data_IF_368420426400
#
_entry.id   IF_368420426400
#
_cell.length_a   1.000
_cell.length_b   1.000
_cell.length_c   1.000
_cell.angle_alpha   90.00
_cell.angle_beta   90.00
_cell.angle_gamma   90.00
#
_symmetry.space_group_name_H-M   'P 1'
#
loop_
_entity.id
_entity.type
_entity.pdbx_description
1 polymer ?
#
# COMPACT_ATOMS: atom_id res chain seq x y z
N UNK A 1 -12.18 -29.46 -1.15
CA UNK A 1 -12.12 -29.29 0.23
C UNK A 1 -12.65 -27.81 -0.02
N UNK A 2 -13.36 -27.32 0.75
CA UNK A 2 -13.99 -25.88 0.87
C UNK A 2 -12.40 -24.74 0.81
N UNK A 3 -12.96 -24.57 -0.15
CA UNK A 3 -11.66 -22.70 -0.03
C UNK A 3 -12.14 -21.79 1.30
N UNK A 4 -11.25 -21.54 1.97
CA UNK A 4 -11.33 -20.32 2.66
C UNK A 4 -10.94 -19.12 2.03
N UNK A 5 -12.47 -18.06 2.13
CA UNK A 5 -12.54 -16.81 1.51
C UNK A 5 -11.56 -16.04 2.77
N UNK A 6 -10.88 -15.44 1.85
CA UNK A 6 -9.77 -14.21 2.78
C UNK A 6 -10.41 -13.18 2.66
N UNK A 7 -10.65 -12.11 3.60
CA UNK A 7 -11.13 -10.45 3.67
C UNK A 7 -10.10 -9.80 3.55
N UNK A 8 -9.67 -9.14 2.63
CA UNK A 8 -8.48 -8.52 2.38
C UNK A 8 -8.61 -6.66 2.73
N UNK A 9 -7.92 -5.86 3.69
CA UNK A 9 -8.02 -4.63 3.32
C UNK A 9 -7.48 -4.14 2.07
N UNK A 10 -7.75 -3.34 1.40
CA UNK A 10 -6.71 -3.10 0.19
C UNK A 10 -6.59 -1.31 0.51
N UNK A 11 -5.43 -0.70 0.52
CA UNK A 11 -5.39 0.31 0.20
C UNK A 11 -4.68 0.86 -0.70
N UNK A 12 -5.27 2.27 -1.35
CA UNK A 12 -4.86 2.66 -2.54
C UNK A 12 -6.11 2.19 -3.42
N UNK A 13 -7.08 1.58 -2.95
CA UNK A 13 -8.05 1.03 -3.78
C UNK A 13 -8.75 1.75 -5.18
N UNK A 14 -8.44 3.32 -4.84
CA UNK A 14 -8.83 4.27 -6.22
C UNK A 14 -7.38 4.12 -7.18
N UNK A 15 -6.24 3.87 -6.74
CA UNK A 15 -5.30 4.28 -7.70
C UNK A 15 -5.19 2.61 -8.63
N UNK A 16 -4.42 3.09 -9.65
CA UNK A 16 -4.17 2.67 -11.27
C UNK A 16 -3.73 0.41 -10.64
N UNK A 17 -2.93 0.60 -9.53
CA UNK A 17 -2.57 -0.85 -9.23
C UNK A 17 -3.68 -1.53 -7.92
N UNK A 18 -3.98 -0.51 -7.46
CA UNK A 18 -5.00 -0.99 -6.53
C UNK A 18 -6.21 -1.47 -7.22
N UNK A 19 -6.69 -0.84 -8.19
CA UNK A 19 -7.89 -0.78 -8.94
C UNK A 19 -8.05 -2.52 -9.39
N UNK A 20 -6.80 -3.09 -10.01
CA UNK A 20 -6.22 -4.07 -10.79
C UNK A 20 -6.08 -5.52 -9.66
N UNK A 21 -5.53 -5.08 -8.57
CA UNK A 21 -5.41 -6.01 -7.34
C UNK A 21 -6.97 -6.07 -7.28
N UNK A 22 -7.60 -5.12 -6.80
CA UNK A 22 -8.89 -4.98 -6.32
C UNK A 22 -9.66 -6.38 -7.13
N UNK A 23 -9.47 -6.10 -8.45
CA UNK A 23 -10.46 -6.77 -9.36
C UNK A 23 -9.79 -7.97 -9.41
N UNK A 24 -8.78 -8.69 -9.33
CA UNK A 24 -8.30 -10.08 -9.43
C UNK A 24 -8.49 -10.46 -8.01
N UNK A 25 -8.87 -9.97 -6.89
CA UNK A 25 -9.02 -10.89 -5.68
C UNK A 25 -10.80 -10.64 -5.77
N UNK A 26 -11.41 -9.58 -6.01
CA UNK A 26 -12.86 -10.03 -6.09
C UNK A 26 -13.04 -11.17 -7.62
N UNK A 27 -12.35 -11.22 -8.71
CA UNK A 27 -12.34 -12.64 -9.50
C UNK A 27 -12.17 -13.83 -8.85
N UNK A 28 -11.35 -13.78 -7.88
CA UNK A 28 -10.86 -15.04 -6.97
C UNK A 28 -12.31 -15.23 -5.78
N UNK A 29 -13.19 -14.30 -5.80
CA UNK A 29 -14.17 -14.97 -4.60
C UNK A 29 -13.91 -14.20 -3.45
N UNK A 30 -12.76 -13.46 -3.53
CA UNK A 30 -12.47 -12.56 -1.97
C UNK A 30 -13.45 -11.73 -1.51
N UNK A 31 -13.64 -11.42 -0.44
CA UNK A 31 -13.87 -10.14 -0.05
C UNK A 31 -12.86 -8.72 0.28
N UNK A 32 -13.19 -8.10 0.03
CA UNK A 32 -12.49 -6.63 -0.35
C UNK A 32 -12.81 -5.70 0.60
N UNK A 33 -12.25 -5.01 1.02
CA UNK A 33 -11.98 -3.77 2.18
C UNK A 33 -11.10 -2.95 1.08
N UNK A 34 -11.68 -2.16 0.76
CA UNK A 34 -10.74 -0.57 -0.07
C UNK A 34 -10.76 0.49 0.72
N UNK A 35 -10.06 0.90 1.29
CA UNK A 35 -9.57 2.75 1.59
C UNK A 35 -8.54 3.10 0.74
N UNK A 36 -9.16 4.79 0.17
CA UNK A 36 -8.44 5.76 -0.24
C UNK A 36 -9.36 7.10 0.24
N UNK A 37 -8.18 8.08 -0.05
CA UNK A 37 -8.69 9.52 0.24
C UNK A 37 -9.22 10.03 -0.74
N UNK A 38 -8.85 9.64 -2.18
CA UNK A 38 -9.70 10.31 -3.64
C UNK A 38 -8.66 11.94 -3.18
N UNK A 39 -7.52 12.06 -3.10
CA UNK A 39 -6.62 12.83 -2.84
C UNK A 39 -6.71 13.72 -4.69
N UNK A 40 -6.33 14.92 -4.86
CA UNK A 40 -6.40 15.98 -5.93
C UNK A 40 -5.23 15.81 -6.85
N UNK A 41 -4.43 15.07 -6.32
CA UNK A 41 -2.28 14.96 -6.69
C UNK A 41 -3.04 14.53 -8.67
N UNK A 42 -3.33 13.09 -8.32
CA UNK A 42 -3.84 12.91 -9.56
C UNK A 42 -5.86 12.93 -10.05
N UNK A 43 -5.52 13.01 -11.29
CA UNK A 43 -7.71 13.05 -11.46
C UNK A 43 -8.44 12.13 -10.76
N UNK A 44 -9.30 13.34 -9.84
CA UNK A 44 -10.52 12.95 -9.19
C UNK A 44 -10.96 12.06 -9.73
N UNK A 45 -11.75 12.38 -11.37
CA UNK A 45 -12.54 11.44 -12.01
C UNK A 45 -12.11 10.19 -12.20
N UNK A 46 -10.75 10.31 -12.93
CA UNK A 46 -9.81 8.62 -12.89
C UNK A 46 -10.20 7.71 -11.83
N UNK A 47 -9.80 8.21 -10.64
CA UNK A 47 -9.90 7.84 -9.57
C UNK A 47 -11.49 7.16 -8.86
N UNK A 48 -12.41 8.08 -9.35
CA UNK A 48 -13.87 7.53 -9.28
C UNK A 48 -14.22 6.28 -9.76
N UNK A 49 -13.58 6.60 -11.59
CA UNK A 49 -13.92 5.75 -12.30
C UNK A 49 -13.55 4.48 -12.07
N UNK A 50 -12.30 4.44 -11.46
CA UNK A 50 -11.10 3.03 -11.14
C UNK A 50 -12.26 2.18 -9.89
N UNK A 51 -12.68 3.20 -9.10
CA UNK A 51 -13.18 3.10 -7.68
C UNK A 51 -15.31 2.49 -8.28
N UNK A 52 -15.60 2.86 -9.09
CA UNK A 52 -16.66 2.77 -9.58
C UNK A 52 -16.93 0.88 -11.07
N UNK A 53 -15.43 0.67 -10.67
CA UNK A 53 -15.94 -0.88 -11.62
C UNK A 53 -15.07 -1.92 -10.35
N UNK A 54 -14.53 -1.32 -9.09
CA UNK A 54 -14.82 -1.93 -7.77
C UNK A 54 -16.14 -2.17 -7.22
N UNK A 55 -16.95 -1.22 -6.92
CA UNK A 55 -18.49 -1.12 -6.08
C UNK A 55 -19.07 -1.87 -6.75
N UNK A 56 -19.11 -2.23 -8.46
CA UNK A 56 -19.88 -3.17 -8.92
C UNK A 56 -19.96 -4.53 -7.74
N UNK A 57 -18.89 -4.90 -7.24
CA UNK A 57 -18.89 -6.07 -7.19
C UNK A 57 -19.71 -6.43 -5.57
N UNK A 58 -20.92 -7.51 -5.15
CA UNK A 58 -21.01 -7.27 -3.81
C UNK A 58 -20.21 -7.98 -2.95
N UNK A 59 -18.85 -8.37 -3.22
CA UNK A 59 -18.02 -8.82 -2.06
C UNK A 59 -16.85 -7.50 -1.78
N UNK A 60 -17.13 -6.10 -2.71
CA UNK A 60 -16.22 -5.21 -2.38
C UNK A 60 -16.87 -4.06 -1.56
N UNK A 61 -16.51 -3.87 -0.60
CA UNK A 61 -16.85 -2.47 0.37
C UNK A 61 -16.09 -1.11 0.56
N UNK A 62 -16.18 0.45 0.19
CA UNK A 62 -15.20 1.35 0.36
C UNK A 62 -15.29 1.94 1.66
N UNK A 63 -14.31 2.36 1.79
CA UNK A 63 -14.28 3.41 2.94
C UNK A 63 -13.43 4.69 2.21
N UNK A 64 -13.96 6.25 2.44
CA UNK A 64 -12.99 6.99 2.35
C UNK A 64 -12.63 7.05 3.40
N UNK A 65 -11.39 7.65 3.52
CA UNK A 65 -10.47 7.98 4.72
C UNK A 65 -9.35 8.11 4.57
N UNK A 66 -8.21 8.70 5.40
CA UNK A 66 -7.06 8.65 5.01
C UNK A 66 -6.53 7.70 6.21
N UNK A 67 -5.06 7.08 5.86
CA UNK A 67 -4.33 5.96 6.25
C UNK A 67 -3.30 6.96 7.31
N UNK A 68 -3.34 8.17 7.46
CA UNK A 68 -2.57 8.98 7.96
C UNK A 68 -3.40 9.02 9.30
N UNK A 69 -4.96 8.83 9.59
CA UNK A 69 -5.97 8.54 10.32
C UNK A 69 -5.84 7.17 11.30
N UNK A 70 -5.07 6.55 12.56
CA UNK A 70 -5.38 5.88 13.12
C UNK A 70 -6.17 5.37 13.46
N UNK A 71 -7.75 6.03 13.68
CA UNK A 71 -9.15 5.33 14.54
C UNK A 71 -9.54 4.74 13.07
N UNK A 72 -9.38 5.32 11.93
CA UNK A 72 -9.28 5.11 10.43
C UNK A 72 -9.19 3.53 10.37
N UNK A 73 -8.25 3.47 9.79
CA UNK A 73 -7.20 2.67 9.89
C UNK A 73 -7.48 1.34 10.93
N UNK A 74 -8.02 1.72 12.29
CA UNK A 74 -7.52 0.92 13.20
C UNK A 74 -9.47 0.00 12.70
N UNK A 75 -10.59 0.97 12.37
CA UNK A 75 -11.95 0.60 12.23
C UNK A 75 -11.88 -0.23 11.00
N UNK A 76 -11.22 -0.12 9.75
CA UNK A 76 -11.32 -0.85 8.66
C UNK A 76 -10.49 -2.23 8.66
N UNK A 77 -9.59 -2.32 9.66
CA UNK A 77 -9.02 -3.28 9.76
C UNK A 77 -9.70 -4.59 10.11
N UNK A 78 -10.67 -4.24 10.89
CA UNK A 78 -11.34 -5.46 11.85
C UNK A 78 -12.30 -6.31 11.06
N UNK A 79 -11.40 -7.52 11.24
CA UNK A 79 -11.94 -8.84 10.79
C UNK A 79 -11.04 -8.70 9.38
N UNK A 80 -9.90 -8.67 9.04
CA UNK A 80 -9.38 -8.68 7.73
C UNK A 80 -8.51 -9.48 8.11
N UNK A 81 -8.14 -10.77 7.61
CA UNK A 81 -6.75 -11.65 7.80
C UNK A 81 -5.71 -11.54 6.67
N UNK A 82 -5.86 -10.40 5.88
CA UNK A 82 -5.01 -10.19 4.70
C UNK A 82 -5.08 -8.79 4.84
N UNK A 83 -3.78 -7.68 4.57
CA UNK A 83 -3.60 -6.53 3.97
C UNK A 83 -2.28 -5.99 2.80
N UNK A 84 -3.38 -5.72 1.90
CA UNK A 84 -2.58 -5.13 0.51
C UNK A 84 -2.35 -3.46 0.47
N UNK A 85 -1.38 -3.37 1.04
CA UNK A 85 -1.08 -1.87 1.32
C UNK A 85 -0.22 -1.33 0.35
N UNK A 86 -1.22 -0.29 -0.67
CA UNK A 86 -0.33 0.32 -2.19
C UNK A 86 -1.00 1.76 -1.67
N UNK A 87 -1.75 2.59 -0.38
CA UNK A 87 -1.51 3.44 -0.65
C UNK A 87 -0.42 4.61 0.12
N UNK A 88 -0.07 5.70 -1.02
CA UNK A 88 1.28 6.48 -0.82
C UNK A 88 0.92 7.36 -1.03
N UNK A 89 1.96 8.87 -1.01
CA UNK A 89 2.28 9.94 -1.96
C UNK A 89 2.92 9.13 -3.35
N UNK A 90 3.12 9.79 -4.56
CA UNK A 90 3.78 9.12 -5.36
C UNK A 90 4.66 10.36 -5.77
N UNK A 91 5.40 9.90 -6.44
CA UNK A 91 6.35 10.89 -7.39
C UNK A 91 7.56 11.73 -6.94
N UNK A 92 8.47 11.54 -7.86
CA UNK A 92 10.24 12.22 -7.10
C UNK A 92 9.73 13.28 -7.05
N UNK A 93 9.70 14.00 -8.42
CA UNK A 93 9.64 15.92 -7.86
C UNK A 93 8.39 16.41 -6.89
N UNK A 94 7.09 16.05 -7.06
CA UNK A 94 6.54 16.47 -6.28
C UNK A 94 6.96 16.18 -4.49
N UNK A 95 7.60 15.36 -4.37
CA UNK A 95 8.31 15.25 -2.80
C UNK A 95 8.90 16.61 -2.54
N UNK A 96 9.37 17.14 -3.53
CA UNK A 96 10.86 18.29 -3.09
C UNK A 96 9.69 19.84 -2.68
N UNK A 97 8.11 19.57 -3.82
CA UNK A 97 7.63 20.64 -3.49
C UNK A 97 6.30 19.97 -1.90
N UNK A 98 5.94 19.52 -1.61
CA UNK A 98 5.42 19.17 -0.83
C UNK A 98 5.36 18.04 -0.01
N UNK A 99 7.02 18.14 0.93
CA UNK A 99 7.18 17.28 1.33
C UNK A 99 6.38 16.59 2.66
N UNK A 100 5.36 17.39 3.46
CA UNK A 100 4.49 17.22 4.25
C UNK A 100 3.49 15.96 3.89
N UNK A 101 3.06 15.99 2.74
CA UNK A 101 2.26 15.26 2.35
C UNK A 101 2.72 13.63 2.12
N UNK A 102 4.30 13.58 1.40
CA UNK A 102 4.99 12.44 1.82
C UNK A 102 5.03 11.90 2.74
N UNK A 103 5.44 12.19 4.24
CA UNK A 103 5.59 12.23 5.31
C UNK A 103 4.42 11.68 5.85
N UNK A 104 2.90 12.16 5.70
CA UNK A 104 2.16 11.84 6.44
C UNK A 104 1.24 10.81 5.94
N UNK A 105 1.30 10.67 4.52
CA UNK A 105 1.01 9.01 3.28
C UNK A 105 2.09 8.19 3.42
N UNK A 106 3.13 8.37 3.77
CA UNK A 106 4.32 7.56 3.27
C UNK A 106 4.56 6.76 4.45
N UNK A 107 5.33 7.41 5.64
CA UNK A 107 5.32 7.46 7.13
C UNK A 107 4.59 7.19 8.18
N UNK A 108 3.56 8.01 8.33
CA UNK A 108 2.73 8.12 9.38
C UNK A 108 1.59 7.21 9.06
N UNK A 109 1.12 7.16 7.53
CA UNK A 109 0.47 6.14 7.11
C UNK A 109 0.54 4.79 6.86
N UNK A 110 2.13 4.47 6.89
CA UNK A 110 2.46 3.22 6.37
C UNK A 110 2.80 2.78 8.03
N UNK A 111 2.69 3.25 9.09
CA UNK A 111 3.11 3.03 10.15
C UNK A 111 1.44 2.52 11.17
N UNK A 112 0.85 3.39 10.59
CA UNK A 112 -0.66 3.04 10.88
C UNK A 112 -1.52 2.02 10.55
N UNK A 113 -0.42 1.22 9.55
CA UNK A 113 -1.32 0.03 8.96
C UNK A 113 -0.23 -1.15 9.60
N UNK A 114 1.03 -1.28 9.71
CA UNK A 114 1.75 -1.65 11.11
C UNK A 114 0.98 -2.17 11.97
N UNK A 115 0.60 -1.11 12.76
CA UNK A 115 0.22 -1.03 13.89
C UNK A 115 -1.11 -1.72 13.74
N UNK A 116 -1.83 -1.71 12.58
CA UNK A 116 -2.97 -2.37 12.57
C UNK A 116 -2.70 -4.00 12.44
N UNK A 117 -1.70 -3.79 11.55
CA UNK A 117 -1.30 -5.44 11.43
C UNK A 117 -1.10 -5.90 12.60
N UNK A 118 -0.13 -5.17 13.51
CA UNK A 118 0.16 -5.72 14.88
C UNK A 118 -0.83 -6.08 15.84
N UNK A 119 -1.62 -5.20 15.91
CA UNK A 119 -3.40 -5.35 16.27
C UNK A 119 -4.11 -6.85 15.88
N UNK A 120 -4.12 -7.22 14.70
CA UNK A 120 -4.65 -8.83 14.27
C UNK A 120 -3.78 -9.56 15.19
N UNK A 121 -2.94 -9.88 15.09
CA UNK A 121 -1.96 -10.61 15.75
C UNK A 121 -1.94 -12.07 14.95
N UNK A 122 -2.40 -12.74 15.55
CA UNK A 122 -2.20 -14.31 14.80
C UNK A 122 -4.03 -14.68 13.81
N UNK A 123 -4.46 -13.36 13.51
CA UNK A 123 -5.41 -13.38 12.68
C UNK A 123 -5.20 -12.79 11.32
N UNK A 124 -3.86 -12.04 11.46
CA UNK A 124 -3.39 -11.91 10.30
C UNK A 124 -2.56 -12.88 9.22
N UNK A 125 -2.36 -13.40 8.08
CA UNK A 125 -2.20 -14.23 7.79
C UNK A 125 -1.05 -13.93 7.20
N UNK A 126 -1.32 -12.36 6.63
CA UNK A 126 0.02 -11.78 5.79
C UNK A 126 -0.57 -10.36 4.99
N UNK A 127 0.39 -10.20 5.10
CA UNK A 127 0.48 -8.15 4.63
C UNK A 127 1.71 -8.17 3.64
N UNK A 128 1.15 -7.60 2.49
CA UNK A 128 1.67 -7.40 1.21
C UNK A 128 2.02 -5.44 1.13
N UNK A 129 3.19 -5.11 0.85
CA UNK A 129 3.29 -3.47 0.88
C UNK A 129 4.04 -3.15 -0.24
N UNK A 130 3.33 -1.98 -0.68
CA UNK A 130 4.48 -1.42 -1.59
C UNK A 130 5.82 -0.59 -1.34
N UNK A 131 7.07 -0.97 -1.84
CA UNK A 131 7.67 -0.38 -1.97
C UNK A 131 8.22 -0.25 -3.35
N UNK A 132 9.67 0.63 -3.55
CA UNK A 132 9.69 1.68 -4.93
C UNK A 132 10.88 1.29 -5.42
N UNK A 133 11.56 1.12 -6.66
CA UNK A 133 12.81 0.63 -7.39
C UNK A 133 13.68 2.11 -7.16
N UNK A 134 12.97 3.46 -6.55
CA UNK A 134 13.48 4.59 -6.11
C UNK A 134 14.56 4.47 -4.77
N UNK A 135 14.40 3.27 -3.78
CA UNK A 135 15.17 2.63 -2.89
C UNK A 135 16.67 2.87 -3.66
N UNK A 136 16.84 2.23 -4.47
CA UNK A 136 17.91 1.93 -5.63
C UNK A 136 18.59 3.13 -5.57
N UNK A 137 18.27 4.26 -5.64
CA UNK A 137 18.72 5.64 -5.35
C UNK A 137 20.27 5.60 -6.48
N UNK A 138 21.34 5.92 -6.17
CA UNK A 138 22.56 6.08 -6.49
C UNK A 138 23.03 4.31 -6.77
N UNK A 139 22.83 3.49 -6.79
CA UNK A 139 22.87 2.21 -7.35
C UNK A 139 23.61 2.09 -8.52
N UNK A 140 24.79 2.01 -8.72
CA UNK A 140 25.34 1.54 -10.52
C UNK A 140 25.49 0.17 -10.76
N UNK A 141 25.21 -0.19 -9.51
CA UNK A 141 24.90 -1.71 -10.30
C UNK A 141 23.92 -1.73 -10.99
N UNK A 142 23.94 -2.61 -12.46
CA UNK A 142 22.88 -3.36 -13.06
C UNK A 142 22.86 -4.74 -13.77
N UNK A 143 21.71 -5.52 -13.83
CA UNK A 143 20.61 -5.44 -12.94
C UNK A 143 20.65 -4.95 -11.71
N UNK A 144 19.66 -4.18 -10.59
CA UNK A 144 19.60 -3.75 -9.49
C UNK A 144 18.81 -5.45 -8.97
N UNK A 145 19.52 -5.93 -8.05
CA UNK A 145 19.09 -7.05 -7.31
C UNK A 145 18.32 -6.62 -5.66
N UNK A 146 17.61 -7.78 -4.53
CA UNK A 146 17.16 -6.98 -3.63
C UNK A 146 18.43 -7.39 -2.45
N UNK A 147 19.36 -7.90 -3.04
CA UNK A 147 20.86 -7.83 -1.66
C UNK A 147 21.23 -6.71 -1.89
N UNK A 148 20.76 -5.52 -2.76
CA UNK A 148 21.87 -4.47 -3.17
C UNK A 148 21.57 -3.69 -1.82
N UNK A 149 22.96 -2.77 -1.55
CA UNK A 149 22.96 -1.84 -0.68
C UNK A 149 21.76 -0.71 -0.70
N UNK A 150 20.92 0.04 0.00
CA UNK A 150 20.22 1.01 -0.57
C UNK A 150 19.97 2.03 0.04
N UNK A 151 21.62 2.26 0.90
CA UNK A 151 21.50 3.27 1.45
C UNK A 151 21.75 4.71 1.37
N UNK A 152 21.54 4.90 -0.02
CA UNK A 152 21.61 6.28 -0.46
C UNK A 152 20.45 6.54 -1.75
N UNK A 153 19.13 7.45 -0.73
CA UNK A 153 18.18 7.82 -1.65
C UNK A 153 18.74 9.08 -2.11
N UNK A 154 18.08 9.66 -3.32
CA UNK A 154 18.34 11.11 -3.84
C UNK A 154 17.32 11.50 -4.38
N UNK A 155 16.36 11.16 -3.50
CA UNK A 155 14.89 11.50 -2.94
C UNK A 155 14.16 11.72 -1.72
N UNK A 156 13.37 12.40 -1.76
CA UNK A 156 12.46 12.14 -0.34
C UNK A 156 11.61 11.13 -0.23
N UNK A 157 10.90 11.28 -1.46
CA UNK A 157 9.85 10.09 -1.88
C UNK A 157 10.72 8.21 -1.61
N UNK A 158 11.89 8.19 -2.45
CA UNK A 158 12.66 7.25 -1.82
C UNK A 158 13.46 6.97 -0.52
N UNK A 159 13.64 8.32 -0.28
CA UNK A 159 13.94 8.20 1.42
C UNK A 159 12.38 7.88 2.38
N UNK A 160 11.37 7.77 2.27
CA UNK A 160 10.23 7.68 2.85
C UNK A 160 9.57 6.27 2.44
N UNK A 161 10.01 5.66 1.40
CA UNK A 161 10.20 4.35 0.87
C UNK A 161 11.49 3.23 1.35
N UNK A 162 12.29 3.66 1.73
CA UNK A 162 13.44 2.85 2.48
C UNK A 162 12.82 3.08 3.90
N UNK A 163 12.69 4.40 4.51
CA UNK A 163 11.98 4.25 5.76
C UNK A 163 10.88 3.01 6.26
N UNK A 164 10.13 3.22 5.20
CA UNK A 164 8.61 1.93 5.06
C UNK A 164 9.87 0.32 5.54
N UNK A 165 10.19 0.03 4.38
CA UNK A 165 11.55 -1.08 4.84
C UNK A 165 11.88 -1.35 5.75
N UNK A 166 12.33 -0.31 6.58
CA UNK A 166 13.29 -0.40 7.91
C UNK A 166 12.61 -0.68 8.73
N UNK A 167 11.17 0.24 8.89
CA UNK A 167 10.30 -0.04 9.74
C UNK A 167 9.36 -1.11 10.06
N UNK A 168 8.70 -1.60 8.64
CA UNK A 168 8.35 -3.17 8.35
C UNK A 168 9.42 -4.00 8.48
N UNK A 169 10.47 -3.98 8.65
CA UNK A 169 11.37 -5.56 9.17
C UNK A 169 11.50 -5.17 10.43
N UNK A 170 11.31 -3.84 11.15
CA UNK A 170 11.10 -3.69 12.66
C UNK A 170 10.38 -4.38 13.54
N UNK A 171 9.34 -4.23 12.38
CA UNK A 171 7.68 -5.11 12.85
C UNK A 171 7.74 -5.92 13.13
N UNK A 172 8.49 -6.73 11.68
CA UNK A 172 8.12 -7.90 11.15
C UNK A 172 9.45 -8.97 12.34
N UNK A 173 10.27 -8.29 12.84
CA UNK A 173 11.55 -8.71 14.20
C UNK A 173 10.78 -8.74 15.36
N UNK A 174 10.08 -7.56 15.93
CA UNK A 174 9.86 -7.32 17.15
C UNK A 174 8.46 -8.10 17.19
N UNK A 175 7.45 -8.13 16.19
CA UNK A 175 5.98 -8.63 16.33
C UNK A 175 5.71 -9.65 15.88
N UNK A 176 6.63 -10.60 15.25
CA UNK A 176 6.50 -11.77 13.88
C UNK A 176 5.33 -11.31 12.55
N UNK A 177 5.17 -10.41 12.68
CA UNK A 177 4.23 -10.14 11.38
C UNK A 177 5.02 -10.68 9.83
N UNK A 178 3.89 -11.57 9.53
CA UNK A 178 4.26 -11.88 8.44
C UNK A 178 4.19 -10.33 7.17
N UNK A 179 5.18 -10.11 6.38
CA UNK A 179 4.57 -9.41 5.50
C UNK A 179 5.59 -9.25 4.45
N UNK A 180 5.55 -8.97 3.00
CA UNK A 180 6.75 -8.65 2.22
C UNK A 180 6.27 -7.35 1.51
N UNK A 181 7.42 -6.86 1.47
CA UNK A 181 8.00 -5.60 0.91
C UNK A 181 8.31 -5.72 -0.80
N UNK A 182 7.59 -5.24 -1.90
CA UNK A 182 7.75 -5.38 -3.23
C UNK A 182 8.60 -4.10 -3.86
N UNK A 183 9.10 -4.12 -3.93
CA UNK A 183 10.12 -2.48 -5.24
C UNK A 183 9.52 -2.31 -6.45
N UNK A 184 8.21 -1.99 -6.47
CA UNK A 184 7.47 -1.44 -7.96
C UNK A 184 8.77 -0.84 -8.72
N UNK A 185 9.15 -1.13 -9.99
CA UNK A 185 9.63 -0.24 -11.08
C UNK A 185 8.10 0.41 -11.95
N UNK A 186 8.74 1.07 -13.00
CA UNK A 186 7.57 1.49 -13.71
C UNK A 186 6.68 0.78 -14.14
N UNK A 187 5.03 1.22 -13.45
CA UNK A 187 3.90 -0.11 -14.10
C UNK A 187 3.05 0.65 -14.77
N UNK A 188 2.78 0.15 -16.13
CA UNK A 188 2.23 0.77 -17.07
C UNK A 188 0.78 -0.36 -17.35
N UNK A 189 0.01 0.18 -18.57
CA UNK A 189 -1.01 -0.71 -18.34
C UNK A 189 -2.68 0.22 -18.36
N UNK A 190 -3.81 -0.47 -19.07
CA UNK A 190 -4.72 -0.12 -19.15
C UNK A 190 -5.19 0.20 -17.56
N UNK A 191 -5.73 1.98 -17.37
CA UNK A 191 -6.29 3.22 -16.66
C UNK A 191 -4.87 3.63 -15.64
N UNK A 192 -3.98 3.57 -16.20
CA UNK A 192 -2.55 3.88 -15.61
C UNK A 192 -2.50 5.15 -15.74
#
# INVERSE_FOLDING_TARGET
GFREVMTVLLTGAAGFIGMHVGLALLARGETVVGIDNLNDYYDVSLKEARLARLTSHENFSFVRGDIADLDTVMAVSKGVDRIVHLAAQAGVRYSMENPGAYIQANIVGHMNILEAARGLGDGLRHMVYASSSSVYGGNTKLPFSVEDQVDNPVSLYAATKKADELMSNAYAVTYGIPLTGLRFFTVYGPWG
#
